data_IF_121145774410
#
_entry.id   IF_121145774410
#
_cell.length_a   1.000
_cell.length_b   1.000
_cell.length_c   1.000
_cell.angle_alpha   90.00
_cell.angle_beta   90.00
_cell.angle_gamma   90.00
#
_symmetry.space_group_name_H-M   'P 1'
#
loop_
_entity.id
_entity.type
_entity.pdbx_description
1 polymer ?
#
# COMPACT_ATOMS: atom_id res chain seq x y z
N UNK A 1 -31.62 -12.85 27.98
CA UNK A 1 -30.17 -13.13 27.26
C UNK A 1 -28.95 -12.52 28.31
N UNK A 2 -27.59 -14.04 27.89
CA UNK A 2 -26.66 -13.72 28.71
C UNK A 2 -25.82 -12.96 29.17
N UNK A 3 -24.80 -12.61 30.07
CA UNK A 3 -24.27 -11.70 30.61
C UNK A 3 -23.14 -11.62 29.18
N UNK A 4 -22.68 -12.57 28.56
CA UNK A 4 -22.20 -12.69 27.01
C UNK A 4 -22.53 -11.67 26.09
N UNK A 5 -24.04 -12.23 25.78
CA UNK A 5 -24.58 -11.57 25.12
C UNK A 5 -24.98 -9.61 24.74
N UNK A 6 -24.74 -9.69 26.29
CA UNK A 6 -25.28 -8.15 26.20
C UNK A 6 -23.74 -7.67 25.91
N UNK A 7 -22.85 -7.77 26.28
CA UNK A 7 -21.00 -7.29 26.12
C UNK A 7 -20.35 -7.61 24.86
N UNK A 8 -21.27 -8.52 24.17
CA UNK A 8 -20.93 -8.51 22.21
C UNK A 8 -21.71 -7.51 21.98
N UNK A 9 -22.62 -7.27 21.88
CA UNK A 9 -24.14 -6.04 21.67
C UNK A 9 -23.76 -4.70 21.86
N UNK A 10 -23.27 -4.47 23.19
CA UNK A 10 -22.36 -3.39 23.32
C UNK A 10 -21.15 -3.27 22.70
N UNK A 11 -20.32 -3.77 22.16
CA UNK A 11 -19.06 -3.83 21.47
C UNK A 11 -19.58 -3.37 20.14
N UNK A 12 -20.28 -3.70 19.61
CA UNK A 12 -21.28 -4.05 17.91
C UNK A 12 -21.51 -2.65 18.27
N UNK A 13 -22.27 -2.19 19.14
CA UNK A 13 -22.83 -0.55 19.12
C UNK A 13 -21.66 0.27 19.27
N UNK A 14 -20.72 -0.10 19.96
CA UNK A 14 -19.32 1.06 20.08
C UNK A 14 -18.00 1.08 18.76
N UNK A 15 -18.28 -0.39 17.88
CA UNK A 15 -17.60 -0.13 16.77
C UNK A 15 -18.74 0.31 15.53
N UNK A 16 -20.01 0.15 15.98
CA UNK A 16 -20.62 0.94 14.65
C UNK A 16 -21.05 2.09 14.78
N UNK A 17 -20.96 2.88 16.18
CA UNK A 17 -20.44 4.69 16.23
C UNK A 17 -19.08 4.78 15.51
N UNK A 18 -18.10 4.10 15.46
CA UNK A 18 -17.07 4.56 14.95
C UNK A 18 -16.77 4.14 13.76
N UNK A 19 -17.06 3.65 13.23
CA UNK A 19 -17.29 3.03 11.77
C UNK A 19 -18.43 3.78 10.80
N UNK A 20 -19.62 4.56 11.67
CA UNK A 20 -20.76 4.84 10.50
C UNK A 20 -20.44 6.68 10.25
N UNK A 21 -20.66 6.57 8.94
CA UNK A 21 -20.90 8.36 9.13
C UNK A 21 -22.15 8.75 9.13
N UNK A 22 -21.97 10.14 9.96
CA UNK A 22 -23.26 10.01 10.71
C UNK A 22 -24.33 11.01 9.77
N UNK A 23 -22.70 12.22 9.32
CA UNK A 23 -23.53 13.46 8.06
C UNK A 23 -22.62 13.38 7.01
N UNK A 24 -22.81 14.04 6.06
CA UNK A 24 -22.15 14.81 5.23
C UNK A 24 -23.18 16.32 4.53
N UNK A 25 -21.82 17.28 3.96
CA UNK A 25 -22.23 18.27 3.52
C UNK A 25 -22.11 18.30 2.45
N UNK A 26 -23.19 18.77 1.23
CA UNK A 26 -23.17 18.85 -0.04
C UNK A 26 -22.80 19.70 -0.58
N UNK A 27 -21.91 20.22 -1.42
CA UNK A 27 -21.32 21.38 -2.21
C UNK A 27 -22.63 22.73 -1.89
N UNK A 28 -23.41 22.76 -1.52
CA UNK A 28 -24.42 23.69 -1.32
C UNK A 28 -24.80 24.05 -0.18
N UNK A 29 -24.09 23.72 1.17
CA UNK A 29 -23.93 23.45 2.48
C UNK A 29 -25.55 22.85 3.45
N UNK A 30 -25.90 22.05 2.49
CA UNK A 30 -26.89 21.38 2.99
C UNK A 30 -26.06 19.95 3.94
N UNK A 31 -26.83 19.41 4.64
CA UNK A 31 -26.32 18.28 5.15
C UNK A 31 -27.29 17.04 5.39
N UNK A 32 -26.79 15.78 4.52
CA UNK A 32 -27.40 14.92 4.71
C UNK A 32 -27.04 13.69 5.86
N UNK A 33 -27.78 13.07 6.14
CA UNK A 33 -27.81 12.16 7.65
C UNK A 33 -28.25 10.73 7.01
N UNK A 34 -29.33 10.62 6.26
CA UNK A 34 -29.70 9.15 5.89
C UNK A 34 -28.63 8.61 5.20
N UNK A 35 -28.66 7.11 5.46
CA UNK A 35 -27.25 6.45 5.04
C UNK A 35 -27.45 6.31 3.84
N UNK A 36 -29.02 5.86 2.80
CA UNK A 36 -29.33 5.69 1.11
C UNK A 36 -28.55 6.89 0.66
N UNK A 37 -28.91 8.34 1.29
CA UNK A 37 -28.33 9.44 0.41
C UNK A 37 -27.26 10.05 0.70
N UNK A 38 -26.37 9.86 1.59
CA UNK A 38 -25.19 9.38 1.85
C UNK A 38 -24.45 8.76 0.80
N UNK A 39 -24.86 7.53 0.94
CA UNK A 39 -24.11 6.62 -0.32
C UNK A 39 -24.61 7.01 -1.61
N UNK A 40 -25.63 7.62 -2.04
CA UNK A 40 -26.20 8.53 -3.50
C UNK A 40 -25.16 9.74 -3.72
N UNK A 41 -24.47 10.40 -2.73
CA UNK A 41 -23.63 11.22 -3.02
C UNK A 41 -22.53 11.18 -3.07
N UNK A 42 -21.93 10.02 -2.26
CA UNK A 42 -20.48 9.88 -2.60
C UNK A 42 -20.29 9.26 -3.83
N UNK A 43 -21.19 8.18 -4.22
CA UNK A 43 -21.37 7.49 -5.85
C UNK A 43 -21.38 8.46 -6.77
N UNK A 44 -22.25 9.68 -6.58
CA UNK A 44 -22.45 10.83 -7.55
C UNK A 44 -21.07 11.38 -7.62
N UNK A 45 -20.60 11.87 -6.13
CA UNK A 45 -18.84 12.76 -6.24
C UNK A 45 -17.92 11.98 -6.99
N UNK A 46 -18.04 10.55 -6.51
CA UNK A 46 -16.75 10.04 -7.16
C UNK A 46 -16.68 9.58 -8.59
N UNK A 47 -18.28 9.39 -9.46
CA UNK A 47 -18.77 8.86 -10.60
C UNK A 47 -18.24 10.97 -11.22
N UNK A 48 -18.55 11.89 -10.60
CA UNK A 48 -18.25 12.87 -11.03
C UNK A 48 -16.23 13.46 -11.17
N UNK A 49 -15.88 12.79 -10.10
CA UNK A 49 -14.16 12.69 -10.04
C UNK A 49 -13.48 12.10 -11.02
N UNK A 50 -14.16 11.02 -10.99
CA UNK A 50 -13.23 9.67 -12.29
C UNK A 50 -14.01 9.80 -13.58
N UNK A 51 -14.97 10.27 -13.56
CA UNK A 51 -16.04 10.62 -15.23
C UNK A 51 -15.63 12.23 -15.43
N UNK A 52 -14.55 13.07 -15.12
CA UNK A 52 -14.37 14.47 -15.34
C UNK A 52 -14.46 14.05 -17.24
N UNK A 53 -15.60 14.81 -18.03
CA UNK A 53 -15.75 14.70 -19.09
C UNK A 53 -14.32 15.65 -19.62
N UNK A 54 -13.57 15.47 -20.38
CA UNK A 54 -12.56 16.26 -21.17
C UNK A 54 -12.52 18.16 -20.87
N UNK A 55 -11.58 18.45 -19.60
CA UNK A 55 -11.90 19.80 -19.45
C UNK A 55 -10.54 20.15 -20.32
N UNK A 56 -10.87 21.29 -21.56
CA UNK A 56 -10.53 21.67 -22.86
C UNK A 56 -9.16 22.49 -22.36
N UNK A 57 -9.37 22.47 -21.14
CA UNK A 57 -7.52 23.55 -20.59
C UNK A 57 -7.15 22.43 -19.90
N UNK A 58 -7.46 21.34 -19.41
CA UNK A 58 -6.46 20.41 -19.38
C UNK A 58 -6.38 18.63 -19.68
N UNK A 59 -4.77 18.69 -20.49
CA UNK A 59 -4.99 17.99 -21.67
C UNK A 59 -5.17 16.42 -20.86
N UNK A 60 -6.07 15.83 -21.32
CA UNK A 60 -6.07 14.19 -20.84
C UNK A 60 -4.68 13.34 -21.13
N UNK A 61 -4.06 12.80 -20.15
CA UNK A 61 -2.98 11.80 -20.41
C UNK A 61 -3.39 11.18 -21.71
N UNK A 62 -2.92 11.27 -22.90
CA UNK A 62 -3.28 10.62 -24.21
C UNK A 62 -2.01 9.17 -24.14
N UNK A 63 -2.25 8.04 -24.87
CA UNK A 63 -1.15 7.16 -24.07
C UNK A 63 0.03 7.74 -25.20
N UNK A 64 -0.39 8.69 -26.17
CA UNK A 64 0.88 9.40 -27.01
C UNK A 64 1.63 10.19 -26.42
N UNK A 65 0.48 11.10 -24.96
CA UNK A 65 1.42 12.17 -24.62
C UNK A 65 1.97 11.31 -22.97
N UNK A 66 1.42 9.96 -22.70
CA UNK A 66 2.16 9.34 -21.77
C UNK A 66 3.46 8.83 -22.38
N UNK A 67 3.57 8.25 -23.19
CA UNK A 67 4.69 8.10 -23.92
C UNK A 67 5.76 8.92 -24.39
N UNK A 68 5.43 10.06 -24.17
CA UNK A 68 6.25 11.41 -24.57
C UNK A 68 7.04 11.47 -23.21
N UNK A 69 6.08 12.30 -22.27
CA UNK A 69 6.58 12.13 -21.43
C UNK A 69 7.57 11.29 -20.55
N UNK A 70 7.22 9.93 -20.30
CA UNK A 70 7.76 8.90 -19.93
C UNK A 70 9.36 8.60 -20.75
N UNK A 71 9.72 9.04 -22.03
CA UNK A 71 10.83 9.07 -23.02
C UNK A 71 11.46 10.45 -22.63
N UNK A 72 10.60 11.17 -22.48
CA UNK A 72 11.70 12.72 -21.82
C UNK A 72 12.14 12.65 -20.61
N UNK A 73 11.60 11.78 -19.48
CA UNK A 73 12.02 11.53 -18.33
C UNK A 73 13.91 10.50 -18.44
N UNK A 74 14.61 11.56 -18.05
CA UNK A 74 16.17 10.94 -18.21
C UNK A 74 16.10 9.63 -16.65
N UNK A 75 15.46 8.43 -16.99
CA UNK A 75 15.34 7.21 -15.78
C UNK A 75 16.88 6.68 -15.70
N UNK A 76 17.63 6.81 -14.69
CA UNK A 76 18.82 6.06 -14.66
C UNK A 76 18.91 4.86 -15.21
N UNK A 77 19.34 4.47 -16.06
CA UNK A 77 19.78 2.95 -16.50
C UNK A 77 20.88 2.19 -16.32
N UNK A 78 20.81 0.91 -15.47
CA UNK A 78 21.91 0.38 -15.18
C UNK A 78 23.05 0.21 -15.72
N UNK A 79 24.37 0.89 -15.84
CA UNK A 79 24.98 0.08 -16.22
C UNK A 79 25.77 -1.05 -16.78
N UNK A 80 26.21 -1.74 -17.79
CA UNK A 80 26.34 -3.12 -18.20
C UNK A 80 27.55 -3.65 -17.07
N UNK A 81 27.91 -3.39 -16.46
CA UNK A 81 28.91 -3.76 -15.13
C UNK A 81 28.03 -3.54 -13.48
N UNK A 82 26.90 -3.16 -13.42
CA UNK A 82 26.14 -2.99 -12.55
C UNK A 82 25.04 -4.09 -13.08
N UNK A 83 24.70 -4.58 -13.82
CA UNK A 83 23.96 -5.44 -14.57
C UNK A 83 24.66 -6.98 -14.34
N UNK A 84 25.67 -6.90 -14.59
CA UNK A 84 26.35 -8.27 -14.16
C UNK A 84 26.75 -8.46 -13.06
N UNK A 85 27.09 -7.48 -12.21
CA UNK A 85 27.15 -7.52 -11.22
C UNK A 85 25.73 -7.80 -10.34
N UNK A 86 24.79 -7.69 -10.89
CA UNK A 86 23.43 -7.66 -10.09
C UNK A 86 23.04 -9.11 -10.58
N UNK A 87 23.23 -9.56 -11.78
CA UNK A 87 23.16 -10.93 -12.35
C UNK A 87 24.15 -12.31 -11.38
N UNK A 88 25.62 -11.96 -10.84
CA UNK A 88 26.05 -12.66 -10.37
C UNK A 88 25.88 -13.95 -9.14
N UNK A 89 25.99 -15.00 -9.05
CA UNK A 89 25.69 -15.33 -7.74
C UNK A 89 25.88 -14.80 -6.46
N UNK A 90 25.24 -15.19 -5.67
CA UNK A 90 25.11 -14.56 -4.31
C UNK A 90 26.31 -14.94 -3.30
N UNK A 91 27.11 -14.29 -3.13
CA UNK A 91 28.22 -14.91 -2.07
C UNK A 91 27.98 -15.10 -0.53
N UNK A 92 28.82 -15.88 -0.15
CA UNK A 92 28.51 -16.23 1.24
C UNK A 92 28.65 -14.92 2.31
N UNK A 93 29.45 -13.97 1.70
CA UNK A 93 29.84 -12.45 2.44
C UNK A 93 28.84 -11.66 2.16
N UNK A 94 28.24 -11.65 1.15
CA UNK A 94 27.28 -10.74 0.82
C UNK A 94 25.98 -10.82 1.60
N UNK A 95 25.85 -12.54 1.89
CA UNK A 95 24.93 -12.98 2.95
C UNK A 95 25.17 -12.63 4.19
N UNK A 96 26.10 -12.84 4.86
CA UNK A 96 27.11 -12.60 5.70
C UNK A 96 27.29 -10.93 6.48
N UNK A 97 27.32 -9.98 5.76
CA UNK A 97 27.18 -8.85 5.58
C UNK A 97 25.43 -7.97 5.66
N UNK A 98 25.02 -8.58 4.62
CA UNK A 98 23.48 -8.33 4.89
C UNK A 98 23.00 -9.06 6.38
N UNK A 99 23.06 -10.24 6.94
CA UNK A 99 22.79 -9.97 8.23
C UNK A 99 23.04 -9.38 9.71
N UNK A 100 24.71 -9.13 9.34
CA UNK A 100 25.25 -8.14 10.14
C UNK A 100 24.39 -6.87 10.15
N UNK A 101 23.94 -6.31 8.72
CA UNK A 101 23.17 -5.05 9.16
C UNK A 101 22.03 -5.02 9.41
N UNK A 102 21.25 -5.76 9.36
CA UNK A 102 19.62 -5.86 9.66
C UNK A 102 19.69 -5.02 11.10
N UNK A 103 18.72 -4.55 11.09
CA UNK A 103 18.15 -4.27 12.93
C UNK A 103 17.61 -4.81 13.38
N UNK A 104 17.92 -4.65 14.62
CA UNK A 104 17.46 -5.82 15.80
C UNK A 104 16.14 -5.85 15.89
N UNK A 105 15.40 -6.39 16.64
CA UNK A 105 14.10 -6.16 17.57
C UNK A 105 12.94 -5.66 16.30
N UNK A 106 13.15 -6.22 14.92
CA UNK A 106 11.91 -6.24 14.11
C UNK A 106 11.06 -7.31 14.18
N UNK A 107 9.49 -7.31 13.72
CA UNK A 107 8.62 -8.12 13.84
C UNK A 107 9.17 -9.37 12.02
N UNK A 108 8.94 -10.28 12.12
CA UNK A 108 8.86 -11.22 11.28
C UNK A 108 8.68 -10.89 9.99
N UNK A 109 9.76 -11.73 8.87
CA UNK A 109 8.89 -11.09 7.72
C UNK A 109 8.02 -12.06 7.25
N UNK A 110 7.52 -12.01 5.88
CA UNK A 110 6.67 -13.37 5.44
C UNK A 110 7.66 -14.68 5.46
N UNK A 111 8.69 -14.29 5.56
CA UNK A 111 9.02 -15.99 6.07
C UNK A 111 8.91 -16.17 7.47
N UNK A 112 8.16 -15.92 8.33
CA UNK A 112 8.13 -16.10 9.66
C UNK A 112 9.41 -15.78 11.06
N UNK A 113 10.77 -15.63 10.40
CA UNK A 113 12.01 -15.67 11.22
C UNK A 113 11.99 -14.24 11.20
N UNK A 114 12.49 -14.09 12.60
CA UNK A 114 13.36 -12.52 12.55
C UNK A 114 14.41 -12.47 12.35
N UNK A 115 15.24 -11.02 12.65
CA UNK A 115 17.18 -11.20 12.12
C UNK A 115 17.90 -11.88 13.24
N UNK A 116 17.09 -12.29 14.00
CA UNK A 116 17.73 -12.65 15.44
C UNK A 116 18.40 -13.94 15.24
N UNK A 117 17.25 -14.78 14.58
CA UNK A 117 17.31 -15.92 13.65
C UNK A 117 18.72 -16.20 12.51
N UNK A 118 18.46 -15.21 12.05
CA UNK A 118 19.95 -15.63 11.01
C UNK A 118 21.20 -15.01 11.71
N UNK A 119 21.09 -14.11 12.61
CA UNK A 119 22.74 -13.66 13.58
C UNK A 119 22.75 -15.40 14.28
N UNK A 120 22.34 -15.70 14.84
CA UNK A 120 22.26 -16.95 15.81
C UNK A 120 22.68 -18.59 14.21
N UNK A 121 21.66 -18.64 13.75
CA UNK A 121 21.94 -19.52 12.48
C UNK A 121 22.75 -18.91 11.34
N UNK A 122 24.06 -18.69 10.84
CA UNK A 122 24.14 -18.31 9.56
C UNK A 122 23.81 -19.59 8.63
N UNK A 123 24.37 -20.55 8.96
CA UNK A 123 24.58 -21.67 7.81
C UNK A 123 23.13 -22.70 7.36
N UNK A 124 22.16 -22.19 6.86
CA UNK A 124 21.80 -23.40 5.99
C UNK A 124 21.54 -22.68 4.77
N UNK A 125 22.12 -21.49 3.98
CA UNK A 125 22.14 -21.18 3.06
C UNK A 125 22.95 -21.14 1.95
N UNK A 126 23.74 -21.82 1.88
CA UNK A 126 24.96 -21.96 0.79
C UNK A 126 24.27 -22.39 -0.53
N UNK A 127 24.23 -21.50 -1.71
CA UNK A 127 23.79 -22.00 -2.65
C UNK A 127 24.11 -22.95 -3.62
N UNK A 128 23.98 -24.07 -3.56
CA UNK A 128 24.37 -25.34 -3.87
C UNK A 128 25.11 -25.38 -5.26
N UNK A 129 26.17 -25.36 -5.62
CA UNK A 129 26.49 -25.20 -7.16
C UNK A 129 25.80 -26.56 -7.86
#
# INVERSE_FOLDING_TARGET
>A
GSRASKLVAQRLRERQQQTQIAHIIKKKGQKVHLPSDICREFAQYYSQLYNLTEDPNTPQPTEVGIRSYLNNIPLPTLSESQKQLLAAPITENEISECINSLPKGKAPGPDRFTNEYYTKFPTPFSPTS
#
